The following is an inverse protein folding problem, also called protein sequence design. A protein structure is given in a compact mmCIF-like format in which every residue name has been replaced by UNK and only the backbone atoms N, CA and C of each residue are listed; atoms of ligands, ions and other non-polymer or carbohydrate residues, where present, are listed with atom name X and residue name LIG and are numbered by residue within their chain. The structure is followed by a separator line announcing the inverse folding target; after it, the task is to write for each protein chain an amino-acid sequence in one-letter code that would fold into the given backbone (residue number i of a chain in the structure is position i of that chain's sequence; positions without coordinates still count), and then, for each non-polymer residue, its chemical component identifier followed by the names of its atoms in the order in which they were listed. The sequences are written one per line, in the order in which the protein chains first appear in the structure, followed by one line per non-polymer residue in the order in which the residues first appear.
data_IF_413628159490
#
_entry.id   IF_413628159490
#
_cell.length_a   1.000
_cell.length_b   1.000
_cell.length_c   1.000
_cell.angle_alpha   90.00
_cell.angle_beta   90.00
_cell.angle_gamma   90.00
#
_symmetry.space_group_name_H-M   'P 1'
#
loop_
_entity.id
_entity.type
_entity.pdbx_description
1 polymer ?
#
# COMPACT_ATOMS: atom_id res chain seq x y z
N UNK A 1 -29.83 7.07 23.15
CA UNK A 1 -29.27 6.04 22.02
C UNK A 1 -28.86 6.82 20.76
N UNK A 2 -27.49 6.54 20.16
CA UNK A 2 -27.45 6.49 18.97
C UNK A 2 -25.62 5.80 18.86
N UNK A 3 -26.44 4.40 18.59
CA UNK A 3 -25.09 3.71 18.42
C UNK A 3 -24.65 4.20 16.74
N UNK A 4 -23.70 4.85 17.00
CA UNK A 4 -23.23 5.07 15.73
C UNK A 4 -22.23 4.32 14.99
N UNK A 5 -22.43 3.40 14.62
CA UNK A 5 -22.69 2.97 13.06
C UNK A 5 -20.85 2.73 12.67
N UNK A 6 -20.10 1.79 13.42
CA UNK A 6 -18.56 1.97 13.15
C UNK A 6 -18.51 0.88 12.57
N UNK A 7 -19.32 0.11 11.56
CA UNK A 7 -18.99 -1.13 10.63
C UNK A 7 -18.60 -0.47 9.30
N UNK A 8 -18.81 0.49 8.66
CA UNK A 8 -18.72 1.54 7.48
C UNK A 8 -16.93 2.02 7.62
N UNK A 9 -16.71 2.31 8.72
CA UNK A 9 -15.70 3.02 9.15
C UNK A 9 -14.12 2.39 9.00
N UNK A 10 -14.49 1.14 8.97
CA UNK A 10 -12.76 0.46 8.56
C UNK A 10 -12.81 -0.20 7.51
N UNK A 11 -11.81 0.19 6.58
CA UNK A 11 -12.05 -0.42 4.94
C UNK A 11 -11.12 -1.47 4.74
N UNK A 12 -10.41 -1.69 5.83
CA UNK A 12 -9.24 -2.82 5.71
C UNK A 12 -9.04 -3.16 7.35
N UNK A 13 -8.30 -3.80 7.59
CA UNK A 13 -7.87 -4.48 9.05
C UNK A 13 -6.47 -3.42 9.43
N UNK A 14 -6.72 -1.85 9.69
CA UNK A 14 -6.19 -0.53 9.80
C UNK A 14 -5.29 -0.72 11.36
N UNK A 15 -3.91 -0.83 11.30
CA UNK A 15 -3.33 -0.84 12.62
C UNK A 15 -2.95 0.54 12.34
N UNK A 16 -2.11 1.28 13.14
CA UNK A 16 -1.50 2.70 13.35
C UNK A 16 -0.16 2.46 14.17
N UNK A 17 0.58 2.68 13.64
CA UNK A 17 1.62 2.38 13.80
C UNK A 17 2.74 3.99 13.35
N UNK A 18 3.33 4.46 14.86
CA UNK A 18 3.60 5.93 14.46
C UNK A 18 3.03 6.98 14.06
N UNK A 19 1.39 6.59 13.69
CA UNK A 19 0.64 7.65 13.29
C UNK A 19 -0.02 7.47 11.70
N UNK A 20 0.89 6.04 11.25
CA UNK A 20 0.46 5.79 9.20
C UNK A 20 -0.23 4.56 9.67
N UNK A 21 -1.02 4.83 9.10
CA UNK A 21 -2.00 3.60 8.55
C UNK A 21 -0.98 2.24 8.07
N UNK A 22 -1.05 1.74 8.46
CA UNK A 22 -0.69 0.07 8.16
C UNK A 22 -1.79 -0.99 7.89
N UNK A 23 -1.22 -2.12 7.20
CA UNK A 23 -2.00 -3.34 6.67
C UNK A 23 -0.95 -3.88 6.64
N UNK A 24 -1.25 -5.33 7.21
CA UNK A 24 -0.12 -6.62 7.25
C UNK A 24 -0.39 -7.26 5.75
N UNK A 25 1.00 -8.18 5.53
CA UNK A 25 0.98 -8.48 3.90
C UNK A 25 0.28 -9.93 3.57
N UNK A 26 -0.44 -10.34 4.86
CA UNK A 26 -1.75 -11.46 4.75
C UNK A 26 -2.76 -10.80 4.40
N UNK A 27 -3.13 -9.45 4.92
CA UNK A 27 -4.58 -8.94 4.69
C UNK A 27 -4.35 -8.20 3.05
N UNK A 28 -3.20 -7.60 3.14
CA UNK A 28 -3.05 -7.46 0.86
C UNK A 28 -3.33 -8.65 0.17
N UNK A 29 -2.52 -9.83 0.57
CA UNK A 29 -2.66 -11.22 0.04
C UNK A 29 -4.02 -12.01 -0.44
N UNK A 30 -4.82 -11.47 0.82
CA UNK A 30 -6.64 -12.17 0.82
C UNK A 30 -7.12 -11.13 0.03
N UNK A 31 -7.10 -9.66 0.15
CA UNK A 31 -8.00 -8.73 -0.46
C UNK A 31 -7.37 -7.75 -1.90
N UNK A 32 -6.12 -8.61 -2.41
CA UNK A 32 -5.30 -7.79 -3.38
C UNK A 32 -6.49 -7.02 -4.41
N UNK A 33 -7.42 -8.04 -5.21
CA UNK A 33 -8.29 -7.65 -6.07
C UNK A 33 -9.15 -6.93 -5.92
N UNK A 34 -9.58 -6.40 -3.97
CA UNK A 34 -10.14 -5.56 -3.95
C UNK A 34 -9.34 -4.12 -3.43
N UNK A 35 -8.41 -3.69 -3.83
CA UNK A 35 -7.58 -2.40 -3.21
C UNK A 35 -6.87 -2.44 -4.63
N UNK A 36 -6.58 -1.07 -4.84
CA UNK A 36 -5.19 -0.71 -5.59
C UNK A 36 -3.96 -0.94 -4.79
N UNK A 37 -2.81 -1.50 -5.16
CA UNK A 37 -1.85 -1.86 -4.79
C UNK A 37 -0.58 -1.04 -5.44
N UNK A 38 0.15 -0.07 -4.83
CA UNK A 38 0.91 0.81 -5.46
C UNK A 38 2.47 0.25 -4.65
N UNK A 39 3.19 0.47 -6.08
CA UNK A 39 4.81 -0.02 -5.01
C UNK A 39 5.37 1.09 -5.51
N UNK A 40 6.39 1.67 -5.04
CA UNK A 40 6.47 3.30 -4.54
C UNK A 40 8.32 3.27 -4.85
N UNK A 41 9.17 1.66 -5.09
CA UNK A 41 10.47 1.78 -5.44
C UNK A 41 10.83 1.77 -6.59
N UNK A 42 11.85 2.05 -6.75
CA UNK A 42 12.37 2.18 -7.79
C UNK A 42 12.61 0.87 -9.07
N UNK A 43 12.38 1.58 -10.48
CA UNK A 43 12.13 0.54 -11.21
C UNK A 43 13.06 -0.48 -11.09
N UNK A 44 14.53 -0.31 -10.66
CA UNK A 44 15.54 -1.79 -10.78
C UNK A 44 15.33 -2.61 -9.53
N UNK A 45 14.56 -1.82 -8.70
CA UNK A 45 14.36 -2.52 -7.22
C UNK A 45 12.94 -3.89 -7.69
N UNK A 46 11.97 -3.54 -8.35
CA UNK A 46 10.71 -4.41 -8.73
C UNK A 46 11.99 -5.54 -9.97
N UNK A 47 12.46 -5.07 -10.46
CA UNK A 47 13.22 -6.01 -11.64
C UNK A 47 15.14 -6.94 -10.39
N UNK A 48 14.78 -6.22 -9.73
CA UNK A 48 15.82 -7.32 -8.76
C UNK A 48 15.26 -8.15 -7.94
N UNK A 49 15.90 -8.58 -6.90
CA UNK A 49 16.41 -10.27 -6.22
C UNK A 49 14.60 -10.18 -5.39
N UNK A 50 14.28 -9.34 -4.95
CA UNK A 50 12.99 -9.14 -4.23
C UNK A 50 11.75 -9.22 -5.46
N UNK A 51 11.97 -9.00 -6.68
CA UNK A 51 10.97 -9.17 -7.28
C UNK A 51 9.94 -8.02 -7.49
N UNK A 52 8.41 -8.27 -7.81
CA UNK A 52 7.12 -7.50 -7.30
C UNK A 52 5.97 -8.21 -7.11
N UNK A 53 4.95 -8.03 -6.95
CA UNK A 53 3.42 -8.73 -6.58
C UNK A 53 3.39 -8.50 -7.84
N UNK A 54 2.67 -9.84 -8.52
CA UNK A 54 1.77 -9.26 -9.82
C UNK A 54 0.46 -8.39 -10.03
N UNK A 55 0.40 -7.95 -10.91
CA UNK A 55 -0.72 -6.57 -10.41
C UNK A 55 -0.50 -5.36 -10.16
N UNK A 56 0.34 -5.29 -9.44
CA UNK A 56 0.74 -3.89 -8.73
C UNK A 56 0.49 -2.51 -10.12
N UNK A 57 0.54 -1.51 -9.59
CA UNK A 57 0.59 -0.36 -9.99
C UNK A 57 1.96 0.24 -10.02
N UNK A 58 2.68 0.62 -10.56
CA UNK A 58 4.23 1.00 -10.19
C UNK A 58 4.09 2.51 -10.51
N UNK A 59 4.52 2.90 -9.10
CA UNK A 59 4.82 4.88 -9.00
C UNK A 59 5.54 5.20 -8.38
N UNK A 60 6.89 5.80 -8.85
CA UNK A 60 7.77 6.06 -7.80
C UNK A 60 7.49 7.08 -6.39
N UNK A 61 8.48 6.87 -5.33
CA UNK A 61 7.79 7.73 -4.64
C UNK A 61 7.82 9.23 -4.67
N UNK A 62 9.20 9.88 -5.41
CA UNK A 62 8.61 11.12 -6.31
C UNK A 62 7.60 11.58 -7.02
N UNK A 63 7.21 10.62 -7.64
CA UNK A 63 5.84 10.74 -8.72
C UNK A 63 4.64 10.85 -7.85
N UNK A 64 4.66 9.99 -6.94
CA UNK A 64 3.46 10.10 -6.44
C UNK A 64 2.82 11.04 -5.88
N UNK A 65 2.60 12.34 -5.27
CA UNK A 65 1.96 13.25 -5.58
C UNK A 65 1.27 13.72 -7.14
N UNK A 66 1.97 13.63 -7.66
CA UNK A 66 2.00 14.22 -9.21
C UNK A 66 0.70 13.15 -10.27
N UNK A 67 1.17 11.82 -9.98
CA UNK A 67 0.10 10.65 -10.33
C UNK A 67 -1.32 11.07 -9.59
N UNK A 68 -1.27 11.18 -8.07
CA UNK A 68 -2.79 11.41 -7.33
C UNK A 68 -3.56 11.88 -8.01
N UNK A 69 -3.04 13.03 -8.39
CA UNK A 69 -4.13 14.49 -8.92
C UNK A 69 -5.25 13.56 -9.76
N UNK A 70 -5.00 12.49 -10.42
CA UNK A 70 -6.00 12.00 -11.33
C UNK A 70 -6.71 10.64 -10.29
N UNK A 71 -6.35 10.46 -9.69
CA UNK A 71 -7.01 9.30 -8.77
C UNK A 71 -8.22 9.49 -7.99
N UNK A 72 -9.14 8.74 -7.71
CA UNK A 72 -10.29 9.03 -7.10
C UNK A 72 -10.11 8.99 -5.61
N UNK A 73 -10.43 10.16 -4.93
CA UNK A 73 -10.47 10.01 -3.01
C UNK A 73 -10.97 9.34 -2.50
N UNK A 74 -12.00 8.47 -2.89
CA UNK A 74 -12.55 7.29 -2.79
C UNK A 74 -12.07 6.02 -2.79
N UNK A 75 -10.71 5.45 -3.64
CA UNK A 75 -10.37 4.39 -4.19
C UNK A 75 -9.60 4.05 -2.71
N UNK A 76 -9.65 2.54 -2.61
CA UNK A 76 -8.85 1.73 -1.44
C UNK A 76 -7.56 1.88 -1.79
N UNK A 77 -7.08 2.20 -1.22
CA UNK A 77 -5.28 2.24 -1.93
C UNK A 77 -4.10 1.99 -0.82
N UNK A 78 -3.42 0.50 -1.02
CA UNK A 78 -2.29 0.05 -0.38
C UNK A 78 -1.03 0.12 -0.92
N UNK A 79 -0.12 1.01 -0.34
CA UNK A 79 1.05 1.42 -0.59
C UNK A 79 2.41 0.95 -0.34
N UNK A 80 3.43 0.16 -1.16
CA UNK A 80 4.02 -0.63 -0.45
C UNK A 80 5.75 -0.15 -0.89
N UNK A 81 6.43 -0.44 -0.63
CA UNK A 81 7.59 -0.05 -0.29
C UNK A 81 8.87 -1.52 -0.16
N UNK A 82 10.02 -1.30 -0.60
CA UNK A 82 10.88 -2.33 0.28
C UNK A 82 10.93 -2.66 1.58
N UNK A 83 10.52 -2.20 2.61
CA UNK A 83 10.46 -2.30 3.81
C UNK A 83 9.24 -1.92 5.38
N UNK A 84 8.48 -0.94 4.55
CA UNK A 84 8.04 0.22 5.44
C UNK A 84 7.89 1.63 4.83
N UNK A 85 9.08 2.25 4.93
CA UNK A 85 9.89 3.46 5.09
C UNK A 85 8.86 4.49 4.23
N UNK A 86 9.40 4.26 2.68
CA UNK A 86 8.42 5.48 1.77
C UNK A 86 7.44 4.61 1.66
N UNK A 87 6.59 4.01 1.71
CA UNK A 87 4.91 3.60 1.88
C UNK A 87 4.66 4.41 2.44
N UNK A 88 5.30 4.14 3.96
CA UNK A 88 4.27 4.86 4.66
C UNK A 88 4.92 6.62 4.72
N UNK A 89 5.50 7.21 4.06
CA UNK A 89 5.54 8.45 3.53
C UNK A 89 4.71 8.88 2.55
N UNK A 90 4.47 8.18 1.92
CA UNK A 90 2.84 7.72 0.86
C UNK A 90 2.25 8.21 1.16
N UNK A 91 1.68 7.33 2.20
CA UNK A 91 0.41 7.28 2.49
C UNK A 91 -0.29 8.47 3.50
N UNK A 92 0.51 8.97 4.50
CA UNK A 92 0.83 10.32 4.47
C UNK A 92 0.38 11.17 3.65
N UNK A 93 1.16 11.49 2.58
CA UNK A 93 1.21 11.73 1.43
C UNK A 93 -0.24 12.53 1.26
N UNK A 94 -0.63 10.82 0.59
CA UNK A 94 -1.85 10.84 0.18
C UNK A 94 -3.35 11.46 1.12
N UNK A 95 -3.16 11.15 2.67
CA UNK A 95 -3.85 11.41 3.48
C UNK A 95 -4.05 12.68 3.62
N UNK A 96 -3.06 13.54 3.29
CA UNK A 96 -2.90 15.36 3.23
C UNK A 96 -3.59 15.54 2.46
N UNK A 97 -3.65 15.07 0.89
CA UNK A 97 -4.62 15.09 -0.22
C UNK A 97 -5.75 14.92 0.12
N UNK A 98 -6.18 14.11 1.03
CA UNK A 98 -7.99 14.10 1.14
C UNK A 98 -8.11 12.76 0.78
N UNK A 99 -7.37 11.84 0.89
CA UNK A 99 -7.41 10.19 0.56
C UNK A 99 -7.72 9.65 1.70
N UNK A 100 -8.89 8.84 1.75
CA UNK A 100 -9.46 8.33 3.04
C UNK A 100 -9.28 7.31 2.98
N UNK A 101 -9.01 6.70 2.33
CA UNK A 101 -8.89 5.09 2.07
C UNK A 101 -7.45 4.54 1.90
N UNK A 102 -6.34 5.13 2.61
CA UNK A 102 -4.88 4.92 2.29
C UNK A 102 -4.38 4.09 3.13
N UNK A 103 -3.65 2.84 3.12
CA UNK A 103 -2.83 1.73 4.52
C UNK A 103 -1.00 1.62 3.66
N UNK A 104 0.12 1.98 4.43
CA UNK A 104 0.94 1.42 3.89
C UNK A 104 1.38 -0.27 4.63
N UNK A 105 1.84 -1.23 3.55
CA UNK A 105 1.67 -2.27 3.65
C UNK A 105 3.02 -2.43 4.41
N UNK A 106 2.92 -3.16 6.12
CA UNK A 106 3.67 -3.15 7.38
C UNK A 106 4.85 -4.11 6.43
N UNK A 107 6.34 -4.05 6.85
CA UNK A 107 7.39 -4.62 6.59
C UNK A 107 7.48 -4.62 4.55
N UNK A 108 6.99 -4.45 4.13
CA UNK A 108 7.24 -3.98 2.63
C UNK A 108 7.19 -5.51 2.00
N UNK A 109 7.96 -5.10 0.74
CA UNK A 109 8.45 -6.35 0.24
C UNK A 109 9.40 -7.72 0.81
N UNK A 110 10.03 -7.19 1.78
CA UNK A 110 11.14 -7.26 2.54
C UNK A 110 10.32 -9.05 3.33
N UNK A 111 8.95 -8.26 3.71
CA UNK A 111 8.16 -9.07 4.55
C UNK A 111 7.25 -10.41 3.89
N UNK A 112 6.69 -9.56 2.60
CA UNK A 112 6.38 -10.30 1.42
C UNK A 112 7.16 -11.57 1.63
N UNK A 113 8.65 -11.26 0.83
CA UNK A 113 9.45 -12.21 0.44
C UNK A 113 9.71 -13.70 1.23
N UNK A 114 9.61 -12.76 2.98
CA UNK A 114 10.42 -13.45 4.33
C UNK A 114 9.29 -14.72 4.58
N UNK A 115 7.79 -14.59 3.70
CA UNK A 115 6.75 -15.24 4.04
C UNK A 115 6.52 -15.99 2.92
N UNK A 116 7.44 -16.18 1.85
CA UNK A 116 7.36 -17.24 0.78
C UNK A 116 5.95 -16.64 -0.25
N UNK A 117 5.61 -15.43 -0.12
CA UNK A 117 4.08 -15.09 -0.67
C UNK A 117 5.24 -15.15 -2.05
N UNK A 118 3.85 -15.20 -3.15
CA UNK A 118 4.26 -15.45 -4.81
C UNK A 118 4.68 -13.89 -5.13
N UNK A 119 5.80 -13.63 -6.14
CA UNK A 119 6.25 -12.42 -6.87
C UNK A 119 6.30 -12.37 -8.25
N UNK A 120 6.63 -11.74 -8.96
CA UNK A 120 7.05 -11.93 -10.58
C UNK A 120 8.29 -11.21 -10.77
N UNK A 121 9.48 -12.15 -11.10
CA UNK A 121 10.59 -11.98 -11.64
C UNK A 121 10.99 -12.20 -13.41
N UNK A 122 11.14 -10.75 -13.72
CA UNK A 122 12.07 -11.15 -14.96
C UNK A 122 13.58 -11.50 -14.85
N UNK A 123 13.66 -12.30 -14.85
CA UNK A 123 14.82 -13.34 -15.21
C UNK A 123 15.90 -13.41 -16.60
#
# INVERSE_FOLDING_TARGET
MAQSNTKEAQWADITNRAGIPEVETDWVADHFDEVRVIDVRERDELEGSLGHIAGIEHVPLGDVWEASKKWNLGDKIVVLCRSGGRSGRAARSLETNGFTRVASMAGGMLKWNDEGRPVVRNL
#
